data_IF_063733905843
#
_entry.id   IF_063733905843
#
_cell.length_a   1.000
_cell.length_b   1.000
_cell.length_c   1.000
_cell.angle_alpha   90.00
_cell.angle_beta   90.00
_cell.angle_gamma   90.00
#
_symmetry.space_group_name_H-M   'P 1'
#
loop_
_entity.id
_entity.type
_entity.pdbx_description
1 polymer ?
#
# COMPACT_ATOMS: atom_id res chain seq x y z
N UNK A 1 0.08 15.11 -16.02
CA UNK A 1 1.01 13.52 -15.67
C UNK A 1 0.68 12.24 -16.06
N UNK A 2 1.28 11.26 -16.79
CA UNK A 2 1.22 10.16 -16.64
C UNK A 2 0.37 9.28 -15.87
N UNK A 3 -0.39 7.98 -16.49
CA UNK A 3 -1.06 6.92 -15.24
C UNK A 3 0.12 6.14 -14.22
N UNK A 4 1.12 6.08 -14.96
CA UNK A 4 2.06 5.60 -15.03
C UNK A 4 3.83 5.54 -15.05
N UNK A 5 4.57 5.28 -14.04
CA UNK A 5 6.05 5.33 -13.87
C UNK A 5 6.56 6.07 -15.59
N UNK A 6 6.36 5.68 -16.40
CA UNK A 6 6.74 5.80 -17.96
C UNK A 6 5.80 6.11 -18.90
N UNK A 7 4.76 6.14 -18.38
CA UNK A 7 3.60 6.04 -19.19
C UNK A 7 2.15 5.61 -19.12
N UNK A 8 1.12 5.52 -20.09
CA UNK A 8 -0.50 5.20 -19.72
C UNK A 8 -0.07 3.38 -19.42
N UNK A 9 0.74 2.89 -19.97
CA UNK A 9 0.81 1.63 -19.42
C UNK A 9 2.06 0.96 -18.66
N UNK A 10 1.52 0.40 -17.69
CA UNK A 10 2.20 -0.77 -16.13
C UNK A 10 3.54 -1.25 -17.35
N UNK A 11 4.46 -1.29 -16.28
CA UNK A 11 5.79 -1.40 -16.90
C UNK A 11 6.67 -1.68 -15.47
N UNK A 12 7.59 -2.95 -15.69
CA UNK A 12 8.57 -3.59 -14.78
C UNK A 12 8.24 -2.73 -13.80
N UNK A 13 8.65 -1.25 -13.71
CA UNK A 13 9.26 -0.76 -12.37
C UNK A 13 8.01 -0.43 -11.96
N UNK A 14 6.73 0.44 -11.93
CA UNK A 14 5.32 -0.44 -11.38
C UNK A 14 5.43 -1.72 -10.47
N UNK A 15 5.32 -2.89 -10.99
CA UNK A 15 5.41 -3.78 -10.38
C UNK A 15 6.87 -4.10 -9.19
N UNK A 16 8.14 -3.52 -9.38
CA UNK A 16 8.49 -2.78 -8.12
C UNK A 16 7.90 -1.93 -6.97
N UNK A 17 8.06 -0.97 -7.29
CA UNK A 17 7.26 0.41 -6.78
C UNK A 17 6.25 0.37 -6.00
N UNK A 18 4.65 -0.64 -6.36
CA UNK A 18 3.62 -0.45 -6.08
C UNK A 18 3.66 -1.23 -4.52
N UNK A 19 4.22 -2.65 -4.66
CA UNK A 19 4.17 -3.38 -3.60
C UNK A 19 4.70 -2.61 -2.34
N UNK A 20 6.18 -1.72 -2.25
CA UNK A 20 6.74 -1.30 -1.60
C UNK A 20 6.02 -0.07 -1.16
N UNK A 21 5.54 0.80 -1.83
CA UNK A 21 4.19 1.62 -1.51
C UNK A 21 3.43 1.28 -0.67
N UNK A 22 3.00 -0.04 -0.60
CA UNK A 22 1.76 -0.47 0.10
C UNK A 22 2.48 -0.89 1.49
N UNK A 23 3.83 -1.31 1.42
CA UNK A 23 4.42 -1.62 2.60
C UNK A 23 4.82 -0.79 3.70
N UNK A 24 5.20 0.49 2.93
CA UNK A 24 5.31 1.86 3.61
C UNK A 24 4.28 2.31 4.17
N UNK A 25 3.15 2.61 3.43
CA UNK A 25 1.70 2.63 4.09
C UNK A 25 1.29 1.93 5.26
N UNK A 26 1.80 0.80 4.97
CA UNK A 26 0.85 -0.60 5.80
C UNK A 26 1.64 -0.52 7.21
N UNK A 27 3.12 -0.84 6.84
CA UNK A 27 3.90 -1.14 7.86
C UNK A 27 4.66 0.08 8.49
N UNK A 28 4.68 1.21 8.15
CA UNK A 28 5.23 2.84 7.57
C UNK A 28 3.63 3.44 9.08
N UNK A 29 2.69 2.96 9.13
CA UNK A 29 1.61 3.27 10.02
C UNK A 29 1.82 2.65 11.23
N UNK A 30 2.15 1.06 10.83
CA UNK A 30 1.85 0.37 12.55
C UNK A 30 3.32 0.62 13.10
N UNK A 31 3.96 0.69 12.34
CA UNK A 31 5.35 0.47 13.28
C UNK A 31 5.95 1.87 13.62
N UNK A 32 5.95 2.75 13.01
CA UNK A 32 6.13 3.84 13.10
C UNK A 32 5.73 5.60 13.29
N UNK A 33 4.27 5.48 13.18
CA UNK A 33 2.64 6.24 12.92
C UNK A 33 3.43 6.97 11.68
N UNK A 34 3.84 6.45 10.93
CA UNK A 34 4.25 6.99 9.95
C UNK A 34 3.06 7.18 8.44
N UNK A 35 2.60 8.69 8.14
CA UNK A 35 1.88 8.77 6.96
C UNK A 35 2.65 9.23 6.22
N UNK A 36 2.01 8.89 4.23
CA UNK A 36 2.58 9.60 3.32
C UNK A 36 1.80 10.75 2.94
N UNK A 37 2.93 12.12 3.24
CA UNK A 37 2.12 13.22 2.88
C UNK A 37 0.98 13.56 2.18
N UNK A 38 -0.09 14.34 2.81
CA UNK A 38 -1.39 14.60 1.59
C UNK A 38 -1.12 15.40 0.33
N UNK A 39 -0.46 16.33 0.67
CA UNK A 39 0.51 16.90 -0.57
C UNK A 39 1.49 16.54 -1.40
N UNK A 40 1.37 15.53 -1.31
CA UNK A 40 2.04 14.85 -2.51
C UNK A 40 1.08 13.69 -3.45
N UNK A 41 0.06 14.66 -3.77
CA UNK A 41 -1.11 14.49 -4.88
C UNK A 41 -0.68 13.74 -5.64
N UNK A 42 0.22 13.59 -7.04
CA UNK A 42 0.62 13.06 -7.78
C UNK A 42 0.97 11.93 -7.55
N UNK A 43 1.49 11.38 -6.11
CA UNK A 43 1.82 9.85 -5.62
C UNK A 43 0.63 9.26 -5.37
N UNK A 44 -0.27 10.27 -4.49
CA UNK A 44 -1.49 9.69 -4.31
C UNK A 44 -2.63 9.07 -5.32
N UNK A 45 -2.41 10.11 -6.14
CA UNK A 45 -3.23 9.66 -7.75
C UNK A 45 -2.54 8.38 -8.28
N UNK A 46 -1.31 8.49 -8.22
CA UNK A 46 -0.60 6.89 -8.63
C UNK A 46 -1.38 5.83 -8.41
N UNK A 47 -1.20 5.90 -6.59
CA UNK A 47 -1.37 4.95 -5.34
C UNK A 47 -3.28 4.69 -5.87
N UNK A 48 -3.99 5.65 -6.16
CA UNK A 48 -5.64 5.48 -6.39
C UNK A 48 -5.44 4.42 -7.76
N UNK A 49 -4.75 4.77 -8.94
CA UNK A 49 -4.73 3.95 -9.72
C UNK A 49 -4.12 2.70 -9.95
N UNK A 50 -3.17 2.46 -8.82
CA UNK A 50 -2.68 1.24 -8.31
C UNK A 50 -3.72 0.52 -7.46
N UNK A 51 -4.46 0.97 -6.95
CA UNK A 51 -5.71 0.59 -5.80
C UNK A 51 -6.79 -0.17 -6.93
N UNK A 52 -7.04 0.87 -8.30
CA UNK A 52 -8.06 -0.04 -9.56
C UNK A 52 -7.49 -0.97 -10.54
N UNK A 53 -6.44 -1.44 -9.80
CA UNK A 53 -5.43 -2.26 -10.97
C UNK A 53 -5.36 -3.77 -10.59
N UNK A 54 -6.48 -4.78 -11.42
CA UNK A 54 -6.16 -5.97 -10.71
C UNK A 54 -5.37 -6.91 -10.61
N UNK A 55 -3.84 -6.93 -11.23
CA UNK A 55 -2.90 -7.09 -11.29
C UNK A 55 -2.39 -6.78 -10.05
N UNK A 56 -2.31 -5.97 -9.21
CA UNK A 56 -2.20 -4.82 -8.10
C UNK A 56 -3.01 -5.89 -7.01
N UNK A 57 -4.64 -5.35 -7.20
CA UNK A 57 -5.09 -6.06 -6.50
C UNK A 57 -5.07 -7.70 -5.41
N UNK A 58 -4.85 -8.28 -6.86
CA UNK A 58 -5.00 -9.78 -7.21
C UNK A 58 -3.89 -10.87 -5.89
N UNK A 59 -2.82 -9.50 -6.28
CA UNK A 59 -1.28 -10.11 -5.93
C UNK A 59 -0.87 -9.40 -4.26
N UNK A 60 -2.06 -8.13 -3.72
CA UNK A 60 -1.76 -7.78 -2.72
C UNK A 60 -1.77 -8.39 -1.54
N UNK A 61 -0.78 -8.62 -0.56
CA UNK A 61 -1.48 -9.48 0.96
C UNK A 61 -2.27 -8.22 1.46
N UNK A 62 -2.78 -9.68 2.91
CA UNK A 62 -3.41 -8.17 3.79
C UNK A 62 -2.57 -7.60 4.53
N UNK A 63 -3.08 -6.28 5.44
CA UNK A 63 -2.26 -5.84 6.08
C UNK A 63 -1.56 -6.60 7.29
N UNK A 64 -2.14 -7.11 7.83
CA UNK A 64 -1.61 -8.37 9.01
C UNK A 64 -0.59 -8.72 8.03
N UNK A 65 -0.66 -9.67 7.06
CA UNK A 65 0.45 -10.63 6.73
C UNK A 65 1.33 -9.29 6.44
N UNK A 66 1.71 -8.48 5.89
CA UNK A 66 2.57 -7.18 5.49
C UNK A 66 3.13 -6.98 7.34
N UNK A 67 2.43 -6.74 8.34
CA UNK A 67 2.97 -6.54 9.30
C UNK A 67 3.74 -7.21 10.03
N UNK A 68 3.44 -9.03 9.80
CA UNK A 68 3.67 -10.14 10.19
C UNK A 68 5.09 -10.14 9.79
N UNK A 69 4.99 -9.95 8.47
CA UNK A 69 6.26 -10.16 7.64
C UNK A 69 7.39 -8.98 8.40
N UNK A 70 6.88 -8.19 8.80
CA UNK A 70 8.50 -7.43 9.22
C UNK A 70 8.19 -7.80 10.91
N UNK A 71 7.59 -7.84 11.63
CA UNK A 71 7.70 -8.73 12.94
C UNK A 71 8.85 -9.54 12.92
N UNK A 72 8.34 -10.63 12.26
CA UNK A 72 9.30 -11.71 11.81
C UNK A 72 10.98 -11.77 11.84
N UNK A 73 11.45 -10.36 10.57
CA UNK A 73 12.40 -9.81 10.41
C UNK A 73 13.00 -9.74 11.39
N UNK A 74 12.12 -8.37 12.07
CA UNK A 74 12.73 -7.89 13.94
C UNK A 74 12.96 -9.11 14.94
N UNK A 75 12.50 -10.54 14.96
CA UNK A 75 12.80 -11.45 15.52
C UNK A 75 11.09 -11.15 16.84
N UNK A 76 10.18 -10.71 16.12
CA UNK A 76 8.86 -10.27 17.21
C UNK A 76 8.00 -11.34 16.73
N UNK A 77 7.28 -11.79 17.98
CA UNK A 77 5.93 -12.91 17.85
C UNK A 77 5.11 -12.03 17.61
N UNK A 78 4.08 -12.75 16.99
CA UNK A 78 2.58 -12.85 16.68
C UNK A 78 2.43 -12.89 18.09
N UNK A 79 0.91 -12.19 18.61
CA UNK A 79 -0.38 -12.46 19.88
C UNK A 79 -0.61 -13.46 18.86
N UNK A 80 -1.34 -14.70 19.67
CA UNK A 80 -2.58 -15.84 19.25
C UNK A 80 -3.77 -14.71 18.98
N UNK A 81 -4.18 -13.13 19.51
CA UNK A 81 -5.38 -12.34 18.98
C UNK A 81 -4.91 -12.08 17.62
N UNK A 82 -3.31 -11.74 17.09
CA UNK A 82 -3.29 -10.98 15.95
C UNK A 82 -3.16 -12.06 14.85
N UNK A 83 -3.34 -13.47 15.16
CA UNK A 83 -3.04 -14.70 14.07
C UNK A 83 -4.52 -15.04 13.52
N UNK A 84 -5.52 -14.52 14.32
CA UNK A 84 -7.03 -15.09 14.19
C UNK A 84 -7.54 -13.82 13.66
N UNK A 85 -7.12 -12.35 13.69
CA UNK A 85 -7.91 -10.96 13.26
C UNK A 85 -8.64 -11.32 11.54
N UNK A 86 -9.42 -11.15 11.04
CA UNK A 86 -9.79 -10.81 9.76
C UNK A 86 -8.90 -10.25 8.78
N UNK A 87 -8.71 -10.58 7.63
CA UNK A 87 -7.93 -10.03 6.73
C UNK A 87 -8.72 -8.73 6.42
N UNK A 88 -7.53 -7.20 6.36
CA UNK A 88 -8.02 -6.36 5.63
C UNK A 88 -7.13 -5.78 4.68
N UNK A 89 -7.44 -4.54 3.87
CA UNK A 89 -6.63 -3.93 2.35
C UNK A 89 -6.40 -2.58 2.65
N UNK A 90 -5.80 -1.95 3.05
CA UNK A 90 -5.41 -0.40 3.44
C UNK A 90 -5.51 -0.26 2.02
N UNK A 91 -6.45 0.70 1.38
CA UNK A 91 -6.65 0.84 -0.23
C UNK A 91 -7.06 2.08 -0.05
N UNK A 92 -8.16 2.95 1.13
CA UNK A 92 -7.84 4.34 1.17
C UNK A 92 -7.24 5.45 0.84
N UNK A 93 -7.80 6.63 0.28
CA UNK A 93 -7.34 7.42 -0.55
C UNK A 93 -7.59 9.05 0.02
N UNK A 94 -7.06 9.74 -0.04
CA UNK A 94 -6.65 11.40 1.01
C UNK A 94 -8.21 12.08 0.35
N UNK A 95 -9.71 12.43 0.93
CA UNK A 95 -10.39 12.75 -0.04
C UNK A 95 -10.44 13.74 -0.56
N UNK A 96 -9.30 14.29 -0.92
CA UNK A 96 -9.23 15.77 -1.84
C UNK A 96 -9.03 15.47 -2.86
N UNK A 97 -8.21 14.04 -3.31
CA UNK A 97 -7.66 13.17 -4.52
C UNK A 97 -8.45 12.83 -4.78
N UNK A 98 -9.43 12.16 -3.85
CA UNK A 98 -10.84 11.09 -4.66
C UNK A 98 -11.59 12.11 -5.62
N UNK A 99 -11.92 13.75 -5.53
CA UNK A 99 -12.58 14.66 -5.78
C UNK A 99 -12.43 15.13 -7.14
N UNK A 100 -11.29 14.63 -7.91
CA UNK A 100 -10.74 15.65 -9.25
C UNK A 100 -10.31 14.04 -9.77
N UNK A 101 -12.37 14.10 -10.72
CA UNK A 101 -11.56 13.57 -12.08
C UNK A 101 -12.41 13.99 -13.44
#
# INVERSE_FOLDING_TARGET
GHTFLTGDTMCCFDCELMPRLQHIRVAGKYFLDFEIPVELEHLWRYMYHMYQLDAFTQSCPADQDIINHYKLQQGMKMKKHEELETPTFTTSIPVSIATED
#
